data_IF_994262427909
#
_entry.id   IF_994262427909
#
_cell.length_a   1.000
_cell.length_b   1.000
_cell.length_c   1.000
_cell.angle_alpha   90.00
_cell.angle_beta   90.00
_cell.angle_gamma   90.00
#
_symmetry.space_group_name_H-M   'P 1'
#
loop_
_entity.id
_entity.type
_entity.pdbx_description
1 polymer ?
#
# COMPACT_ATOMS: atom_id res chain seq x y z
N UNK A 1 -65.37 -24.22 19.36
CA UNK A 1 -63.25 -23.90 19.35
C UNK A 1 -62.86 -24.56 20.95
N UNK A 2 -63.22 -25.75 21.25
CA UNK A 2 -62.30 -26.36 22.36
C UNK A 2 -61.29 -26.57 22.32
N UNK A 3 -60.50 -26.15 23.49
CA UNK A 3 -59.33 -26.87 24.11
C UNK A 3 -59.16 -26.93 25.33
N UNK A 4 -59.37 -27.68 26.01
CA UNK A 4 -59.38 -27.35 28.02
C UNK A 4 -58.05 -28.00 28.27
N UNK A 5 -57.96 -27.18 29.64
CA UNK A 5 -56.70 -27.07 30.47
C UNK A 5 -56.19 -28.92 30.45
N UNK A 6 -55.01 -29.24 30.92
CA UNK A 6 -54.84 -30.33 32.27
C UNK A 6 -52.91 -29.70 32.33
N UNK A 7 -52.46 -29.40 33.61
CA UNK A 7 -51.41 -29.35 33.78
C UNK A 7 -51.25 -30.85 34.63
N UNK A 8 -49.83 -31.82 34.14
CA UNK A 8 -49.90 -33.26 34.91
C UNK A 8 -48.00 -33.25 34.92
N UNK A 9 -47.76 -33.38 35.94
CA UNK A 9 -46.22 -33.68 36.48
C UNK A 9 -45.98 -34.75 36.05
N UNK A 10 -44.37 -34.94 35.84
CA UNK A 10 -43.74 -36.11 35.37
C UNK A 10 -42.09 -36.00 35.06
N UNK A 11 -41.07 -36.19 36.40
CA UNK A 11 -39.77 -36.04 36.02
C UNK A 11 -39.84 -37.03 34.70
N UNK A 12 -38.73 -36.49 34.42
CA UNK A 12 -38.20 -37.69 33.54
C UNK A 12 -36.54 -37.87 33.87
N UNK A 13 -36.35 -39.12 34.40
CA UNK A 13 -34.84 -38.95 34.50
C UNK A 13 -34.00 -39.58 33.66
N UNK A 14 -33.37 -38.94 33.85
CA UNK A 14 -31.64 -39.41 32.71
C UNK A 14 -31.35 -41.23 32.59
N UNK A 15 -31.22 -41.39 31.66
CA UNK A 15 -30.85 -42.14 30.60
C UNK A 15 -29.32 -42.32 29.98
N UNK A 16 -28.53 -42.40 30.65
CA UNK A 16 -27.02 -42.17 29.47
C UNK A 16 -26.77 -42.98 28.14
N UNK A 17 -26.84 -42.54 27.01
CA UNK A 17 -25.98 -42.74 26.01
C UNK A 17 -25.76 -41.46 25.19
N UNK A 18 -24.48 -41.27 25.22
CA UNK A 18 -23.76 -40.18 24.62
C UNK A 18 -24.18 -39.13 24.27
N UNK A 19 -23.49 -38.33 25.09
CA UNK A 19 -23.14 -36.74 25.12
C UNK A 19 -22.14 -36.78 23.40
N UNK A 20 -22.65 -35.90 22.38
CA UNK A 20 -22.57 -35.65 21.15
C UNK A 20 -21.56 -34.37 21.90
N UNK A 21 -20.53 -34.40 22.03
CA UNK A 21 -19.68 -33.06 22.46
C UNK A 21 -19.31 -32.44 20.78
N UNK A 22 -20.55 -31.41 20.67
CA UNK A 22 -20.52 -30.43 19.52
C UNK A 22 -18.93 -30.08 19.69
N UNK A 23 -17.88 -30.03 19.03
CA UNK A 23 -17.21 -29.60 19.06
C UNK A 23 -16.99 -28.22 18.59
N UNK A 24 -16.61 -27.39 19.56
CA UNK A 24 -17.03 -25.90 19.61
C UNK A 24 -15.07 -25.24 18.69
N UNK A 25 -14.96 -26.16 18.18
CA UNK A 25 -13.44 -25.40 17.13
C UNK A 25 -13.93 -25.77 15.58
N UNK A 26 -14.35 -25.23 15.00
CA UNK A 26 -14.33 -25.31 13.19
C UNK A 26 -13.29 -24.18 13.08
N UNK A 27 -12.28 -24.63 12.21
CA UNK A 27 -11.32 -24.20 11.43
C UNK A 27 -10.95 -23.54 10.40
N UNK A 28 -12.46 -22.39 10.71
CA UNK A 28 -12.61 -21.87 9.59
C UNK A 28 -11.78 -20.02 9.07
N UNK A 29 -11.01 -19.84 10.56
CA UNK A 29 -10.21 -18.81 10.63
C UNK A 29 -8.58 -18.93 10.96
N UNK A 30 -8.32 -20.59 10.49
CA UNK A 30 -6.91 -20.54 10.58
C UNK A 30 -6.56 -19.55 9.44
N UNK A 31 -5.47 -18.68 9.67
CA UNK A 31 -4.78 -18.08 8.56
C UNK A 31 -3.45 -18.63 8.67
N UNK A 32 -3.16 -19.42 7.58
CA UNK A 32 -1.99 -20.28 7.21
C UNK A 32 -0.62 -19.67 7.09
N UNK A 33 0.25 -19.42 7.89
CA UNK A 33 1.53 -18.69 7.50
C UNK A 33 2.30 -19.21 6.69
N UNK A 34 1.99 -20.35 6.47
CA UNK A 34 2.77 -21.26 4.90
C UNK A 34 2.92 -20.33 3.52
N UNK A 35 2.40 -19.21 3.83
CA UNK A 35 2.51 -18.52 2.23
C UNK A 35 3.32 -17.42 1.87
N UNK A 36 4.26 -18.22 1.59
CA UNK A 36 5.77 -17.60 0.76
C UNK A 36 4.81 -16.88 -0.66
N UNK A 37 3.56 -17.09 -0.71
CA UNK A 37 2.73 -15.89 -1.90
C UNK A 37 2.05 -15.18 -1.76
N UNK A 38 1.49 -14.84 -0.07
CA UNK A 38 0.68 -13.75 0.45
C UNK A 38 1.06 -12.66 0.86
N UNK A 39 2.37 -12.53 1.64
CA UNK A 39 3.08 -11.73 1.39
C UNK A 39 3.00 -10.70 0.59
N UNK A 40 2.76 -10.52 -0.75
CA UNK A 40 2.98 -9.99 -1.64
C UNK A 40 1.86 -9.03 -1.90
N UNK A 41 0.80 -9.22 -1.32
CA UNK A 41 -0.76 -8.51 -1.00
C UNK A 41 -1.04 -8.04 0.10
N UNK A 42 -0.70 -6.81 0.40
CA UNK A 42 -1.35 -5.41 1.51
C UNK A 42 -0.72 -5.85 2.36
N UNK A 43 0.78 -5.46 2.98
CA UNK A 43 0.93 -4.74 3.49
C UNK A 43 0.27 -3.14 2.87
N UNK A 44 -0.28 -2.56 4.00
CA UNK A 44 0.38 -0.86 3.35
C UNK A 44 1.62 -0.61 3.17
N UNK A 45 1.91 -0.27 2.50
CA UNK A 45 3.32 -0.42 1.28
C UNK A 45 3.74 0.89 2.01
N UNK A 46 5.01 1.45 3.15
CA UNK A 46 5.18 2.61 3.68
C UNK A 46 5.36 3.73 2.41
N UNK A 47 5.65 3.45 1.49
CA UNK A 47 5.59 4.46 0.64
C UNK A 47 4.00 5.16 0.65
N UNK A 48 3.42 4.41 0.44
CA UNK A 48 1.62 5.42 0.49
C UNK A 48 1.80 6.28 1.97
N UNK A 49 1.63 6.02 2.60
CA UNK A 49 1.62 6.94 3.66
C UNK A 49 3.14 8.35 3.49
N UNK A 50 4.06 7.87 3.34
CA UNK A 50 5.16 8.84 2.73
C UNK A 50 4.32 9.48 1.72
N UNK A 51 4.12 9.17 0.90
CA UNK A 51 3.59 9.74 -0.04
C UNK A 51 2.63 11.22 0.27
N UNK A 52 1.69 10.76 0.97
CA UNK A 52 0.70 11.20 1.49
C UNK A 52 1.09 12.39 2.62
N UNK A 53 1.95 11.95 3.18
CA UNK A 53 3.07 13.15 4.14
C UNK A 53 3.53 14.12 3.07
N UNK A 54 4.08 13.28 2.34
CA UNK A 54 5.40 14.52 1.82
C UNK A 54 5.19 14.91 0.52
N UNK A 55 4.81 14.14 -0.33
CA UNK A 55 4.17 13.86 -1.62
C UNK A 55 3.20 14.56 -2.43
N UNK A 56 1.80 14.49 -2.00
CA UNK A 56 0.62 14.74 -2.46
C UNK A 56 0.14 16.72 -2.65
N UNK A 57 0.75 16.59 -1.53
CA UNK A 57 0.70 18.39 -2.09
C UNK A 57 1.21 19.10 -2.85
N UNK A 58 1.98 18.36 -3.64
CA UNK A 58 2.47 19.34 -4.92
C UNK A 58 2.02 18.02 -6.42
N UNK A 59 1.82 17.26 -5.97
CA UNK A 59 1.57 16.12 -7.22
C UNK A 59 0.39 15.63 -7.00
N UNK A 60 -0.14 15.57 -6.24
CA UNK A 60 -1.83 15.54 -6.33
C UNK A 60 -2.47 13.85 -6.01
N UNK A 61 -3.52 13.51 -5.50
CA UNK A 61 -3.74 11.91 -5.10
C UNK A 61 -3.41 11.16 -6.39
N UNK A 62 -4.14 11.84 -7.14
CA UNK A 62 -3.81 11.13 -8.20
C UNK A 62 -2.30 10.76 -9.31
N UNK A 63 -1.63 11.88 -8.47
CA UNK A 63 0.28 11.82 -9.19
C UNK A 63 -0.06 12.30 -10.53
N UNK A 64 -1.42 13.39 -10.66
CA UNK A 64 -1.15 14.35 -12.28
C UNK A 64 -0.36 15.65 -11.95
N UNK A 65 0.05 15.94 -10.84
CA UNK A 65 0.38 17.60 -10.03
C UNK A 65 -0.92 18.47 -10.85
N UNK A 66 -0.42 19.86 -11.42
CA UNK A 66 -1.02 20.31 -11.86
C UNK A 66 -0.93 20.98 -13.47
N UNK A 67 0.27 20.60 -13.99
CA UNK A 67 0.47 20.75 -15.10
C UNK A 67 0.89 22.23 -15.62
N UNK A 68 1.02 22.65 -14.56
CA UNK A 68 2.22 24.15 -14.85
C UNK A 68 3.23 24.20 -14.22
N UNK A 69 2.85 23.75 -12.27
CA UNK A 69 4.07 24.06 -11.59
C UNK A 69 4.61 22.85 -10.96
N UNK A 70 3.77 21.62 -11.04
CA UNK A 70 3.93 20.09 -10.27
C UNK A 70 3.86 19.40 -11.66
N UNK A 71 5.33 18.57 -12.18
CA UNK A 71 4.58 17.65 -12.78
C UNK A 71 4.04 16.42 -12.74
N UNK A 72 3.68 15.67 -13.67
CA UNK A 72 2.78 14.64 -13.13
C UNK A 72 3.98 13.28 -12.72
N UNK A 73 3.66 12.30 -12.05
CA UNK A 73 3.96 10.94 -11.62
C UNK A 73 3.70 10.05 -12.55
N UNK A 74 2.02 10.27 -12.32
CA UNK A 74 1.32 9.30 -13.33
C UNK A 74 1.75 9.45 -14.68
N UNK A 75 2.17 7.89 -15.66
CA UNK A 75 2.37 8.02 -16.80
C UNK A 75 3.82 9.25 -17.16
N UNK A 76 4.55 9.20 -16.31
CA UNK A 76 5.97 10.31 -16.32
C UNK A 76 7.10 9.85 -17.31
N UNK A 77 7.37 9.89 -18.22
CA UNK A 77 8.19 9.79 -19.24
C UNK A 77 9.71 9.66 -18.40
N UNK A 78 10.16 10.71 -17.27
CA UNK A 78 10.81 11.46 -17.01
C UNK A 78 11.19 10.28 -15.50
N UNK A 79 10.13 9.78 -15.13
CA UNK A 79 9.92 8.52 -14.31
C UNK A 79 10.21 7.43 -14.77
N UNK A 80 10.31 7.13 -16.00
CA UNK A 80 10.69 5.50 -16.81
C UNK A 80 11.92 5.89 -17.11
N UNK A 81 12.47 6.71 -17.49
CA UNK A 81 13.36 7.14 -18.23
C UNK A 81 14.82 7.28 -17.72
N UNK A 82 14.38 7.88 -16.55
CA UNK A 82 15.57 8.75 -15.28
C UNK A 82 15.25 8.17 -13.82
N UNK A 83 15.53 6.94 -14.31
CA UNK A 83 15.21 6.62 -12.88
C UNK A 83 16.02 6.76 -11.78
N UNK A 84 17.76 7.17 -12.18
CA UNK A 84 18.57 7.79 -11.25
C UNK A 84 18.30 8.66 -10.70
N UNK A 85 18.07 9.85 -11.71
CA UNK A 85 17.75 11.05 -11.44
C UNK A 85 16.81 11.57 -10.69
N UNK A 86 14.92 10.35 -10.64
CA UNK A 86 14.18 10.30 -10.12
C UNK A 86 14.22 10.27 -8.62
N UNK A 87 14.99 8.98 -8.40
CA UNK A 87 15.38 8.82 -6.89
C UNK A 87 16.26 9.58 -6.47
N UNK A 88 17.38 10.57 -7.33
CA UNK A 88 18.48 11.73 -6.43
C UNK A 88 17.20 12.48 -6.46
N UNK A 89 16.32 13.09 -6.95
CA UNK A 89 15.18 13.77 -6.73
C UNK A 89 14.34 13.52 -5.22
N UNK A 90 14.10 12.65 -5.07
CA UNK A 90 13.24 12.56 -3.90
C UNK A 90 14.34 13.01 -2.57
N UNK A 91 15.48 12.28 -3.31
CA UNK A 91 16.83 11.99 -1.62
C UNK A 91 17.20 13.46 -1.69
N UNK A 92 17.62 14.37 -2.55
CA UNK A 92 17.88 15.50 -2.41
C UNK A 92 17.86 17.10 -2.59
N UNK A 93 16.41 16.80 -3.20
CA UNK A 93 15.91 17.66 -3.99
C UNK A 93 15.98 17.89 -5.45
N UNK A 94 14.91 18.87 -6.18
CA UNK A 94 15.22 18.96 -8.08
C UNK A 94 15.25 20.19 -7.30
N UNK A 95 16.24 20.98 -8.73
CA UNK A 95 16.24 22.22 -9.29
C UNK A 95 16.38 21.94 -10.51
N UNK A 96 16.20 23.32 -11.30
CA UNK A 96 16.43 23.64 -12.95
C UNK A 96 15.43 23.11 -13.84
N UNK A 97 15.54 23.35 -15.09
CA UNK A 97 14.61 23.05 -16.09
C UNK A 97 14.80 21.61 -16.58
N UNK A 98 13.41 21.27 -16.16
CA UNK A 98 13.49 19.35 -16.96
C UNK A 98 11.62 19.39 -17.52
N UNK A 99 12.09 18.06 -18.67
CA UNK A 99 10.92 18.25 -19.79
C UNK A 99 9.87 16.58 -19.15
N UNK A 100 9.35 17.17 -18.77
CA UNK A 100 8.53 15.66 -18.25
C UNK A 100 7.01 15.31 -19.77
N UNK A 101 6.58 14.72 -20.05
CA UNK A 101 5.80 14.26 -21.30
C UNK A 101 5.54 15.65 -22.07
N UNK A 102 6.96 16.13 -22.74
CA UNK A 102 7.11 17.25 -23.71
C UNK A 102 6.48 18.82 -22.91
N UNK A 103 6.47 18.60 -21.67
CA UNK A 103 6.00 19.95 -20.87
C UNK A 103 7.17 20.41 -20.03
N UNK A 104 7.41 21.76 -20.39
CA UNK A 104 8.91 22.24 -19.21
C UNK A 104 8.52 22.60 -18.08
N UNK A 105 9.17 22.54 -16.75
CA UNK A 105 8.61 22.80 -15.46
C UNK A 105 10.03 23.28 -14.98
N UNK A 106 10.37 24.26 -13.98
CA UNK A 106 11.55 24.70 -13.74
C UNK A 106 11.27 25.50 -12.40
N UNK A 107 10.51 24.93 -11.12
CA UNK A 107 10.29 24.99 -10.05
C UNK A 107 11.82 24.19 -8.95
N UNK A 108 11.68 24.61 -8.43
CA UNK A 108 12.35 23.32 -7.00
C UNK A 108 11.12 23.02 -6.66
N UNK A 109 11.73 21.22 -6.48
CA UNK A 109 11.38 20.40 -5.35
C UNK A 109 12.41 20.31 -3.60
N UNK A 110 12.28 20.55 -2.94
CA UNK A 110 12.86 20.52 -1.51
C UNK A 110 13.45 18.98 -1.75
N UNK A 111 14.57 18.73 -0.57
CA UNK A 111 14.40 17.43 -0.44
C UNK A 111 13.58 17.25 1.16
N UNK A 112 12.99 16.03 0.78
CA UNK A 112 12.13 15.47 2.17
C UNK A 112 12.60 15.33 3.29
N UNK A 113 14.03 15.03 3.53
CA UNK A 113 14.78 14.60 4.39
C UNK A 113 14.42 13.04 4.73
N UNK A 114 14.07 12.40 4.08
CA UNK A 114 14.34 10.85 3.72
C UNK A 114 15.35 10.09 4.25
N UNK A 115 14.95 8.76 4.99
CA UNK A 115 16.04 7.99 5.00
C UNK A 115 16.55 7.27 3.51
N UNK A 116 16.93 6.71 3.46
CA UNK A 116 17.25 5.91 2.23
C UNK A 116 15.95 4.67 2.21
N UNK A 117 15.97 4.02 3.07
CA UNK A 117 14.62 3.03 3.22
C UNK A 117 13.22 3.85 2.39
N UNK A 118 13.13 4.67 3.10
CA UNK A 118 11.62 5.82 2.88
C UNK A 118 11.52 5.79 1.35
N UNK A 119 13.47 6.49 1.20
CA UNK A 119 13.11 6.79 -0.42
C UNK A 119 12.83 5.66 -1.44
N UNK A 120 13.06 4.26 -0.45
CA UNK A 120 12.91 3.41 -1.95
C UNK A 120 11.59 2.85 -1.55
N UNK A 121 10.62 3.18 -0.68
CA UNK A 121 9.39 2.95 -0.30
C UNK A 121 8.41 3.49 -1.24
N UNK A 122 9.09 4.84 -1.22
CA UNK A 122 7.97 6.10 -1.82
C UNK A 122 8.00 5.68 -3.19
N UNK A 123 9.36 5.42 -3.54
CA UNK A 123 9.65 5.58 -5.17
C UNK A 123 9.13 4.18 -5.67
N UNK A 124 9.30 3.42 -4.54
CA UNK A 124 8.21 1.94 -5.22
C UNK A 124 6.92 2.08 -5.27
N UNK A 125 6.15 2.74 -4.18
CA UNK A 125 4.70 3.26 -4.40
C UNK A 125 4.58 3.73 -5.76
N UNK A 126 5.40 5.18 -6.54
CA UNK A 126 4.95 5.78 -7.30
C UNK A 126 4.76 5.37 -8.52
N UNK A 127 6.15 4.28 -8.45
CA UNK A 127 6.94 3.96 -9.97
C UNK A 127 5.74 2.30 -10.30
N UNK A 128 4.50 2.01 -9.12
CA UNK A 128 3.73 0.88 -9.51
C UNK A 128 2.21 1.25 -9.25
N UNK A 129 1.82 2.35 -8.58
CA UNK A 129 0.89 3.22 -8.85
C UNK A 129 0.20 4.28 -10.26
N UNK A 130 -0.93 3.99 -10.01
CA UNK A 130 -1.72 4.36 -11.12
C UNK A 130 -1.71 4.02 -12.55
N UNK A 131 -1.11 4.19 -13.41
CA UNK A 131 -1.02 3.82 -14.63
C UNK A 131 0.58 3.37 -14.65
N UNK A 132 1.08 4.07 -13.86
CA UNK A 132 2.58 2.83 -14.21
C UNK A 132 2.72 1.53 -13.60
N UNK A 133 3.72 1.17 -14.12
CA UNK A 133 3.81 -1.10 -14.23
C UNK A 133 4.72 -0.84 -14.05
N UNK A 134 6.08 -0.15 -13.92
CA UNK A 134 7.51 -0.96 -13.42
C UNK A 134 7.57 -1.46 -12.08
N UNK A 135 8.15 -3.06 -12.47
CA UNK A 135 8.59 -3.65 -11.90
C UNK A 135 9.84 -3.80 -11.51
N UNK A 136 11.08 -3.14 -11.61
CA UNK A 136 11.77 -3.21 -10.90
C UNK A 136 11.62 -2.76 -9.53
N UNK A 137 12.38 -3.48 -8.39
CA UNK A 137 11.95 -2.62 -7.43
C UNK A 137 13.23 -1.72 -6.93
N UNK A 138 13.07 -0.63 -6.08
CA UNK A 138 13.93 0.09 -6.16
C UNK A 138 14.61 0.21 -4.54
N UNK A 139 15.77 -0.72 -4.19
CA UNK A 139 16.42 -0.63 -3.21
C UNK A 139 17.23 0.21 -1.85
N UNK A 140 16.90 -0.27 -0.77
CA UNK A 140 17.64 0.75 -0.22
C UNK A 140 19.27 1.02 -0.51
N UNK A 141 19.79 0.12 -0.65
CA UNK A 141 21.22 0.29 -1.33
C UNK A 141 21.26 0.87 -2.56
N UNK A 142 20.60 0.66 -3.32
CA UNK A 142 20.37 1.61 -4.58
C UNK A 142 20.07 2.82 -4.18
N UNK A 143 19.11 3.46 -3.35
CA UNK A 143 19.30 4.52 -3.13
C UNK A 143 20.60 4.97 -2.49
N UNK A 144 21.23 4.07 -1.29
CA UNK A 144 22.17 4.37 -0.65
C UNK A 144 23.31 4.87 -1.84
N UNK A 145 23.89 4.52 -2.83
CA UNK A 145 24.63 4.53 -3.67
C UNK A 145 24.73 6.15 -4.83
N UNK A 146 23.35 6.42 -4.54
CA UNK A 146 22.81 7.84 -5.29
C UNK A 146 23.64 8.75 -4.65
N UNK A 147 24.88 9.41 -5.36
CA UNK A 147 25.24 10.72 -4.93
C UNK A 147 24.58 12.24 -5.52
N UNK A 148 24.93 13.01 -4.85
CA UNK A 148 24.14 14.81 -5.69
C UNK A 148 24.85 14.69 -6.50
#
# INVERSE_FOLDING_TARGET
>A
MLLNTKLITGFVAIALTGISVLKPFSNENYFDLDTKKSAVLVIESPGKEIYLDFCIQCHGANGKGDSKNFPPLDASDWLKNKRTESIAAVKFGQNGEIMVNKIKYNNAMPAMGLSNQEVADVMNYIMTSWSNKQSKIVTESEVAAIKK
#
